data_IF_309549887457
#
_entry.id   IF_309549887457
#
_cell.length_a   1.000
_cell.length_b   1.000
_cell.length_c   1.000
_cell.angle_alpha   90.00
_cell.angle_beta   90.00
_cell.angle_gamma   90.00
#
_symmetry.space_group_name_H-M   'P 1'
#
loop_
_entity.id
_entity.type
_entity.pdbx_description
1 polymer ?
#
# COMPACT_ATOMS: atom_id res chain seq x y z
N UNK A 1 17.69 -2.91 17.30
CA UNK A 1 16.28 -2.77 18.15
C UNK A 1 15.31 -2.48 17.25
N UNK A 2 15.85 -1.08 16.75
CA UNK A 2 14.67 -0.58 15.77
C UNK A 2 13.59 -1.80 14.81
N UNK A 3 15.00 -2.29 14.27
CA UNK A 3 14.36 -3.67 13.28
C UNK A 3 14.07 -4.62 14.04
N UNK A 4 13.67 -4.81 15.39
CA UNK A 4 12.98 -6.21 15.77
C UNK A 4 11.81 -5.89 16.19
N UNK A 5 11.42 -4.44 16.31
CA UNK A 5 10.43 -3.46 16.72
C UNK A 5 9.16 -3.90 15.43
N UNK A 6 9.95 -3.71 14.23
CA UNK A 6 9.59 -3.36 12.75
C UNK A 6 8.74 -5.04 12.59
N UNK A 7 9.78 -6.03 12.85
CA UNK A 7 9.82 -7.51 12.51
C UNK A 7 8.30 -7.95 13.66
N UNK A 8 8.23 -7.51 14.41
CA UNK A 8 7.31 -7.95 15.77
C UNK A 8 5.44 -7.08 15.46
N UNK A 9 5.75 -6.20 14.85
CA UNK A 9 4.67 -5.59 14.77
C UNK A 9 4.40 -5.76 13.10
N UNK A 10 5.37 -6.40 12.46
CA UNK A 10 4.67 -7.23 11.40
C UNK A 10 4.11 -8.68 11.78
N UNK A 11 4.59 -8.81 12.36
CA UNK A 11 4.03 -10.61 12.91
C UNK A 11 2.72 -10.35 13.62
N UNK A 12 2.71 -9.11 14.26
CA UNK A 12 1.22 -8.79 15.07
C UNK A 12 0.16 -8.70 14.26
N UNK A 13 0.44 -7.59 13.48
CA UNK A 13 -0.36 -7.44 12.08
C UNK A 13 -1.12 -8.54 11.95
N UNK A 14 0.02 -9.60 11.06
CA UNK A 14 -0.85 -10.70 10.15
C UNK A 14 -1.47 -10.91 11.34
N UNK A 15 -0.59 -11.76 12.10
CA UNK A 15 -1.75 -12.32 13.43
C UNK A 15 -3.04 -12.13 13.21
N UNK A 16 -3.28 -10.45 13.73
CA UNK A 16 -4.45 -9.96 14.14
C UNK A 16 -5.38 -10.12 13.00
N UNK A 17 -5.03 -10.75 11.75
CA UNK A 17 -6.04 -10.40 10.16
C UNK A 17 -6.13 -11.97 10.74
N UNK A 18 -6.93 -12.24 11.47
CA UNK A 18 -7.46 -13.66 11.07
C UNK A 18 -8.45 -13.95 10.02
N UNK A 19 -8.91 -14.58 9.71
CA UNK A 19 -9.99 -14.83 9.06
C UNK A 19 -11.43 -14.33 9.36
N UNK A 20 -11.36 -14.50 10.75
CA UNK A 20 -12.37 -14.60 11.62
C UNK A 20 -12.51 -12.79 11.23
N UNK A 21 -12.07 -11.72 11.50
CA UNK A 21 -12.08 -10.63 11.05
C UNK A 21 -12.47 -10.31 9.85
N UNK A 22 -12.12 -10.92 9.33
CA UNK A 22 -12.47 -10.61 7.59
C UNK A 22 -14.49 -10.81 7.61
N UNK A 23 -14.11 -11.92 8.17
CA UNK A 23 -16.02 -12.73 8.19
C UNK A 23 -16.58 -11.13 8.61
N UNK A 24 -16.30 -10.66 10.32
CA UNK A 24 -16.94 -10.05 10.79
C UNK A 24 -17.22 -8.93 10.22
N UNK A 25 -16.11 -8.54 9.40
CA UNK A 25 -16.64 -7.50 9.21
C UNK A 25 -17.57 -7.50 7.40
N UNK A 26 -17.61 -8.53 6.98
CA UNK A 26 -18.27 -8.40 5.69
C UNK A 26 -19.72 -7.80 6.85
N UNK A 27 -19.96 -7.89 7.49
CA UNK A 27 -21.26 -7.44 7.81
C UNK A 27 -21.50 -6.00 7.65
N UNK A 28 -20.53 -5.74 7.49
CA UNK A 28 -20.87 -4.18 7.26
C UNK A 28 -21.45 -3.38 6.45
N UNK A 29 -21.37 -3.57 6.05
CA UNK A 29 -21.75 -3.20 5.01
C UNK A 29 -21.77 -2.66 4.31
N UNK A 30 -21.68 -2.32 4.41
CA UNK A 30 -21.56 -1.61 3.80
C UNK A 30 -21.15 -1.17 2.85
N UNK A 31 -21.34 -1.77 2.64
CA UNK A 31 -21.41 -1.37 2.05
C UNK A 31 -20.73 -1.13 1.18
N UNK A 32 -21.43 -0.34 0.89
CA UNK A 32 -21.47 0.12 0.02
C UNK A 32 -20.93 0.50 -0.72
N UNK A 33 -20.03 0.32 -1.06
CA UNK A 33 -19.34 0.11 -1.66
C UNK A 33 -18.99 0.13 -2.45
N UNK A 34 -18.41 -0.25 -2.25
CA UNK A 34 -17.94 0.07 -2.99
C UNK A 34 -16.82 -0.67 -3.14
N UNK A 35 -16.67 -1.50 -4.20
CA UNK A 35 -15.79 -1.95 -5.11
C UNK A 35 -14.69 -0.62 -5.08
N UNK A 36 -13.44 -1.12 -4.90
CA UNK A 36 -12.13 -0.44 -5.29
C UNK A 36 -11.60 -0.33 -6.27
N UNK A 37 -11.30 0.08 -6.86
CA UNK A 37 -10.98 0.42 -8.47
C UNK A 37 -9.11 -0.57 -8.76
N UNK A 38 -8.73 -0.96 -7.28
CA UNK A 38 -7.88 -1.94 -7.63
C UNK A 38 -8.14 -3.35 -7.65
N UNK A 39 -9.31 -3.44 -7.57
CA UNK A 39 -9.54 -4.97 -6.75
C UNK A 39 -9.50 -5.82 -7.98
N UNK A 40 -9.74 -5.55 -9.07
CA UNK A 40 -9.82 -6.19 -10.71
C UNK A 40 -8.17 -6.46 -10.50
N UNK A 41 -7.40 -6.03 -9.80
CA UNK A 41 -5.72 -6.15 -10.35
C UNK A 41 -5.22 -6.34 -8.58
N UNK A 42 -5.82 -6.87 -8.05
CA UNK A 42 -5.20 -6.93 -6.77
C UNK A 42 -4.35 -7.96 -6.69
N UNK A 43 -4.54 -8.58 -7.27
CA UNK A 43 -3.21 -10.19 -7.16
C UNK A 43 -1.96 -9.93 -8.03
N UNK A 44 -1.93 -8.70 -8.97
CA UNK A 44 -0.76 -8.21 -9.55
C UNK A 44 -0.09 -7.65 -8.44
N UNK A 45 -0.90 -6.33 -7.62
CA UNK A 45 -0.04 -5.70 -6.73
C UNK A 45 0.09 -6.92 -5.64
N UNK A 46 -0.52 -7.75 -5.01
CA UNK A 46 -0.12 -8.48 -4.41
C UNK A 46 1.00 -9.36 -4.32
N UNK A 47 1.51 -9.60 -5.77
CA UNK A 47 2.35 -10.22 -6.19
C UNK A 47 3.69 -9.55 -6.12
N UNK A 48 3.44 -7.94 -6.33
CA UNK A 48 4.52 -7.03 -6.13
C UNK A 48 4.98 -6.26 -4.72
N UNK A 49 4.05 -6.80 -4.21
CA UNK A 49 4.02 -6.45 -2.44
C UNK A 49 5.06 -7.79 -2.12
N UNK A 50 4.90 -8.75 -2.50
CA UNK A 50 5.61 -9.76 -1.99
C UNK A 50 6.54 -9.80 -2.45
N UNK A 51 7.04 -9.44 -3.72
CA UNK A 51 8.68 -9.25 -4.01
C UNK A 51 9.40 -8.10 -3.18
N UNK A 52 8.39 -7.12 -2.79
CA UNK A 52 8.94 -5.78 -2.36
C UNK A 52 9.22 -6.60 -0.75
N UNK A 53 8.40 -7.18 0.08
CA UNK A 53 9.03 -7.53 0.91
C UNK A 53 9.48 -8.21 0.98
N UNK A 54 10.19 -9.32 0.25
CA UNK A 54 11.61 -9.98 -0.19
C UNK A 54 12.99 -9.17 0.23
N UNK A 55 12.71 -7.93 -0.70
CA UNK A 55 13.66 -7.23 -0.90
C UNK A 55 13.59 -6.60 0.23
N UNK A 56 12.51 -6.11 0.94
CA UNK A 56 13.16 -5.62 2.97
C UNK A 56 13.62 -6.69 3.42
N UNK A 57 13.14 -7.65 3.23
CA UNK A 57 14.20 -8.75 4.23
C UNK A 57 15.87 -8.97 3.72
N UNK A 58 16.04 -8.62 2.60
CA UNK A 58 17.30 -8.62 2.09
C UNK A 58 17.85 -7.62 2.22
N UNK A 59 17.61 -6.36 2.75
CA UNK A 59 18.33 -5.12 2.98
C UNK A 59 18.62 -5.65 5.07
N UNK A 60 17.56 -6.22 5.41
CA UNK A 60 17.89 -6.81 6.72
C UNK A 60 19.32 -7.40 6.87
N UNK A 61 19.13 -8.92 6.06
CA UNK A 61 19.96 -9.20 5.75
C UNK A 61 21.50 -8.74 5.62
N UNK A 62 21.21 -7.65 4.67
CA UNK A 62 22.25 -6.93 4.29
C UNK A 62 23.56 -6.16 5.84
N UNK A 63 22.53 -5.35 6.35
CA UNK A 63 22.53 -4.90 7.41
C UNK A 63 23.32 -5.99 8.38
N UNK A 64 22.54 -6.91 8.72
CA UNK A 64 22.67 -7.72 9.49
C UNK A 64 24.75 -8.06 9.30
N UNK A 65 25.09 -8.96 7.76
CA UNK A 65 26.24 -9.33 7.77
C UNK A 65 26.94 -7.94 7.51
N UNK A 66 26.54 -6.74 7.82
CA UNK A 66 27.76 -5.54 7.76
C UNK A 66 28.23 -5.42 6.59
N UNK A 67 27.04 -5.37 5.19
CA UNK A 67 27.80 -5.35 4.23
C UNK A 67 28.04 -3.32 3.68
N UNK A 68 28.52 -2.95 2.70
CA UNK A 68 29.06 -1.90 2.38
C UNK A 68 27.72 -1.19 2.42
N UNK A 69 27.65 -0.01 2.85
CA UNK A 69 26.84 1.44 3.12
C UNK A 69 26.18 1.41 1.75
N UNK A 70 27.41 1.88 0.74
CA UNK A 70 27.05 2.13 -0.61
C UNK A 70 25.94 1.27 -1.29
N UNK A 71 25.99 0.30 -1.43
CA UNK A 71 25.39 -1.21 -1.53
C UNK A 71 24.04 -1.39 -0.87
N UNK A 72 24.13 -0.79 0.24
CA UNK A 72 22.70 -1.22 0.97
C UNK A 72 21.74 -0.04 0.47
N UNK A 73 22.21 1.17 0.22
CA UNK A 73 21.75 2.21 0.26
C UNK A 73 21.10 2.21 -1.50
N UNK A 74 21.84 1.39 -2.87
CA UNK A 74 21.50 1.28 -3.51
C UNK A 74 19.99 0.28 -3.71
N UNK A 75 20.04 -0.59 -2.73
CA UNK A 75 18.77 -1.79 -2.75
C UNK A 75 17.71 -0.85 -2.06
N UNK A 76 18.17 -0.05 -1.13
CA UNK A 76 16.96 0.77 -0.98
C UNK A 76 16.80 2.03 -1.68
N UNK A 77 17.11 2.32 -2.62
CA UNK A 77 16.52 3.32 -3.62
C UNK A 77 15.52 2.34 -4.58
N UNK A 78 16.04 0.79 -4.74
CA UNK A 78 15.65 0.19 -5.33
C UNK A 78 14.11 -0.24 -5.06
N UNK A 79 13.92 -0.52 -3.61
CA UNK A 79 13.01 -0.89 -2.38
C UNK A 79 12.13 0.24 -3.18
N UNK A 80 12.46 1.39 -2.59
CA UNK A 80 11.89 2.42 -3.10
C UNK A 80 11.04 2.85 -4.21
N UNK A 81 11.91 2.70 -5.37
CA UNK A 81 11.40 2.64 -6.59
C UNK A 81 10.23 1.64 -6.82
N UNK A 82 10.36 0.49 -6.29
CA UNK A 82 9.31 -0.64 -6.38
C UNK A 82 8.29 -0.06 -5.74
N UNK A 83 8.35 0.62 -4.56
CA UNK A 83 6.87 0.91 -3.33
C UNK A 83 6.26 1.85 -4.53
N UNK A 84 6.89 3.13 -5.13
CA UNK A 84 6.38 4.07 -6.08
C UNK A 84 5.93 3.31 -6.94
N UNK A 85 5.95 2.57 -7.68
CA UNK A 85 5.49 2.02 -8.61
C UNK A 85 4.27 1.31 -8.36
N UNK A 86 4.05 0.83 -7.19
CA UNK A 86 2.89 0.44 -6.39
C UNK A 86 1.57 1.81 -6.35
N UNK A 87 2.64 2.42 -5.36
CA UNK A 87 1.78 3.50 -5.51
C UNK A 87 1.16 4.49 -6.41
N UNK A 88 1.67 4.11 -7.25
CA UNK A 88 1.21 4.87 -8.60
C UNK A 88 0.25 4.20 -9.38
N UNK A 89 0.30 2.58 -9.25
CA UNK A 89 -0.32 1.94 -9.95
C UNK A 89 -2.30 2.25 -8.98
N UNK A 90 -1.89 2.34 -8.10
CA UNK A 90 -2.86 2.50 -6.98
C UNK A 90 -3.56 3.75 -7.03
N UNK A 91 -3.37 4.51 -7.36
CA UNK A 91 -3.15 6.04 -7.64
C UNK A 91 -4.15 5.88 -8.84
N UNK A 92 -3.76 5.33 -9.88
CA UNK A 92 -4.11 5.06 -11.23
C UNK A 92 -5.49 4.72 -11.35
N UNK A 93 -5.38 3.45 -10.33
CA UNK A 93 -6.83 2.35 -10.33
C UNK A 93 -7.99 3.49 -9.82
N UNK A 94 -7.44 4.44 -8.49
CA UNK A 94 -8.50 5.31 -7.89
C UNK A 94 -9.10 5.93 -8.26
N UNK A 95 -8.02 6.76 -9.17
CA UNK A 95 -8.54 7.91 -10.61
C UNK A 95 -9.95 7.63 -11.30
N UNK A 96 -9.41 6.15 -12.02
CA UNK A 96 -10.25 5.53 -13.02
C UNK A 96 -11.47 5.39 -12.61
N UNK A 97 -11.50 4.77 -11.11
CA UNK A 97 -12.97 4.43 -10.52
C UNK A 97 -13.51 5.11 -10.02
N UNK A 98 -12.82 5.06 -8.96
CA UNK A 98 -13.00 5.96 -7.75
C UNK A 98 -13.57 7.33 -8.36
N UNK A 99 -12.52 8.09 -8.37
CA UNK A 99 -12.77 9.61 -8.49
C UNK A 99 -13.77 9.80 -9.80
N UNK A 100 -13.49 9.13 -10.81
CA UNK A 100 -14.61 9.50 -12.04
C UNK A 100 -15.85 8.91 -11.44
N UNK A 101 -15.84 8.19 -10.94
CA UNK A 101 -17.20 7.96 -10.47
C UNK A 101 -17.82 8.92 -9.52
N UNK A 102 -17.43 9.70 -8.85
CA UNK A 102 -17.39 11.17 -7.63
C UNK A 102 -17.91 11.99 -8.47
N UNK A 103 -16.85 12.35 -9.25
CA UNK A 103 -16.90 13.12 -10.45
C UNK A 103 -18.42 13.37 -11.44
N UNK A 104 -18.62 12.32 -12.06
CA UNK A 104 -19.96 12.13 -12.46
C UNK A 104 -21.51 12.62 -11.17
N UNK A 105 -21.13 12.11 -9.75
CA UNK A 105 -22.12 12.70 -9.31
C UNK A 105 -22.46 14.33 -9.07
N UNK A 106 -21.04 14.99 -9.23
CA UNK A 106 -20.59 16.17 -8.86
C UNK A 106 -20.66 16.91 -7.27
N UNK A 107 -20.57 18.08 -7.35
CA UNK A 107 -21.06 19.08 -6.12
C UNK A 107 -19.81 18.33 -5.43
N UNK A 108 -20.13 18.11 -3.91
CA UNK A 108 -19.82 18.03 -2.75
C UNK A 108 -18.61 16.84 -2.77
N UNK A 109 -19.23 15.80 -3.54
CA UNK A 109 -18.79 14.79 -3.33
C UNK A 109 -17.81 14.79 -4.15
N UNK A 110 -17.87 15.41 -5.37
CA UNK A 110 -16.54 15.26 -6.48
C UNK A 110 -15.71 16.27 -5.54
N UNK A 111 -15.70 17.42 -5.02
CA UNK A 111 -14.73 18.01 -4.47
C UNK A 111 -13.72 16.83 -3.41
N UNK A 112 -14.55 16.36 -2.30
CA UNK A 112 -14.08 15.50 -1.12
C UNK A 112 -13.16 14.74 -1.87
N UNK A 113 -13.68 14.12 -3.04
CA UNK A 113 -12.71 13.36 -3.28
C UNK A 113 -11.38 13.78 -4.19
N UNK A 114 -11.39 14.88 -4.60
CA UNK A 114 -10.58 15.76 -5.33
C UNK A 114 -9.24 15.66 -4.39
N UNK A 115 -9.99 16.55 -3.30
CA UNK A 115 -9.24 16.94 -1.78
C UNK A 115 -8.39 15.50 -1.20
N UNK A 116 -9.07 14.32 -1.15
CA UNK A 116 -8.22 13.65 -0.89
C UNK A 116 -7.26 13.08 -1.66
N UNK A 117 -7.47 12.95 -2.65
CA UNK A 117 -6.43 12.83 -3.56
C UNK A 117 -5.29 13.34 -3.89
N UNK A 118 -5.45 14.99 -3.66
CA UNK A 118 -4.52 16.10 -3.55
C UNK A 118 -3.58 15.89 -2.51
N UNK A 119 -4.43 15.35 -1.29
CA UNK A 119 -3.58 15.16 0.24
C UNK A 119 -2.91 13.72 0.28
N UNK A 120 -3.42 12.75 -0.53
CA UNK A 120 -2.80 11.47 -0.45
C UNK A 120 -1.15 11.79 -1.80
N UNK A 121 -1.37 12.46 -2.57
CA UNK A 121 -0.34 12.90 -3.99
C UNK A 121 0.65 13.52 -2.38
N UNK A 122 0.21 14.42 -1.85
CA UNK A 122 1.22 15.66 -1.33
C UNK A 122 2.32 14.90 -0.15
N UNK A 123 1.19 13.67 0.54
CA UNK A 123 2.41 12.74 1.34
C UNK A 123 3.44 12.17 0.39
N UNK A 124 2.59 11.76 -0.70
CA UNK A 124 3.51 10.68 -1.47
C UNK A 124 4.59 10.85 -1.89
N UNK A 125 4.59 12.33 -2.64
CA UNK A 125 5.39 13.18 -3.20
C UNK A 125 6.66 13.35 -2.23
N UNK A 126 6.05 13.28 -1.19
CA UNK A 126 7.35 13.95 -0.13
C UNK A 126 8.38 12.78 -0.16
#
# INVERSE_FOLDING_TARGET
VGSEMCIRDRETIVDTRTPDQAASSSGGADTCHTTHGYINDKDRYLARLKRIEGQARGLHSMVDEEQYCIDILTQISAVNAALRSVALGLLDDHMKHCVRDAAKLGGEEADAKFQEVTDAIARFAR
#
